data_IF_426185684275
#
_entry.id   IF_426185684275
#
_cell.length_a   1.000
_cell.length_b   1.000
_cell.length_c   1.000
_cell.angle_alpha   90.00
_cell.angle_beta   90.00
_cell.angle_gamma   90.00
#
_symmetry.space_group_name_H-M   'P 1'
#
loop_
_entity.id
_entity.type
_entity.pdbx_description
1 polymer ?
#
# COMPACT_ATOMS: atom_id res chain seq x y z
N UNK A 1 -0.69 -43.28 6.55
CA UNK A 1 -1.21 -42.49 7.95
C UNK A 1 -0.45 -41.40 7.08
N UNK A 2 -1.12 -40.24 6.46
CA UNK A 2 -2.20 -39.40 7.05
C UNK A 2 -1.47 -38.49 7.80
N UNK A 3 -1.10 -37.47 7.41
CA UNK A 3 -0.75 -35.98 8.06
C UNK A 3 -1.25 -34.76 6.62
N UNK A 4 -2.29 -34.78 6.30
CA UNK A 4 -2.51 -33.63 5.00
C UNK A 4 -2.98 -32.55 6.23
N UNK A 5 -2.71 -31.30 6.03
CA UNK A 5 -3.34 -30.22 6.50
C UNK A 5 -2.79 -29.71 8.35
N UNK A 6 -1.30 -29.31 8.22
CA UNK A 6 -0.93 -28.08 9.70
C UNK A 6 -1.84 -26.73 9.06
N UNK A 7 -2.75 -26.85 9.93
CA UNK A 7 -3.81 -25.73 10.35
C UNK A 7 -3.01 -24.02 9.23
N UNK A 8 -4.01 -23.83 8.89
CA UNK A 8 -4.28 -22.41 7.96
C UNK A 8 -4.38 -21.34 9.39
N UNK A 9 -3.66 -20.98 9.99
CA UNK A 9 -3.31 -20.39 11.03
C UNK A 9 -2.31 -18.95 11.07
N UNK A 10 -2.85 -17.57 10.29
CA UNK A 10 -2.16 -16.23 10.78
C UNK A 10 -1.19 -16.07 9.51
N UNK A 11 -2.01 -16.06 7.91
CA UNK A 11 -1.22 -15.06 7.14
C UNK A 11 -2.57 -14.12 7.12
N UNK A 12 -2.35 -13.00 8.45
CA UNK A 12 -3.53 -11.91 8.09
C UNK A 12 -3.04 -10.81 7.33
N UNK A 13 -1.97 -11.17 6.72
CA UNK A 13 -1.90 -10.11 5.59
C UNK A 13 -2.26 -10.49 3.98
N UNK A 14 -2.52 -12.47 4.15
CA UNK A 14 -3.48 -12.14 2.82
C UNK A 14 -4.69 -11.43 3.03
N UNK A 15 -5.32 -11.70 3.85
CA UNK A 15 -6.34 -11.22 4.01
C UNK A 15 -6.32 -9.98 4.36
N UNK A 16 -5.55 -9.29 4.46
CA UNK A 16 -5.43 -7.45 4.43
C UNK A 16 -5.27 -7.36 3.11
N UNK A 17 -4.40 -8.13 1.98
CA UNK A 17 -4.00 -8.04 0.70
C UNK A 17 -5.78 -8.30 0.24
N UNK A 18 -6.61 -9.25 0.49
CA UNK A 18 -7.43 -9.64 -0.42
C UNK A 18 -8.26 -8.69 -0.03
N UNK A 19 -8.52 -7.64 1.17
CA UNK A 19 -9.18 -6.66 1.47
C UNK A 19 -9.27 -5.62 1.10
N UNK A 20 -7.65 -4.87 0.71
CA UNK A 20 -7.41 -3.78 -0.16
C UNK A 20 -7.82 -3.91 -1.44
N UNK A 21 -7.16 -5.22 -2.68
CA UNK A 21 -7.39 -5.51 -3.65
C UNK A 21 -9.21 -5.44 -3.88
N UNK A 22 -9.98 -6.03 -2.97
CA UNK A 22 -11.28 -5.72 -2.89
C UNK A 22 -12.08 -4.66 -2.75
N UNK A 23 -10.77 -3.92 -2.09
CA UNK A 23 -11.31 -2.40 -2.06
C UNK A 23 -10.94 -1.60 -3.09
N UNK A 24 -10.05 -1.90 -4.12
CA UNK A 24 -9.73 -1.36 -5.56
C UNK A 24 -10.27 -1.97 -6.55
N UNK A 25 -10.85 -2.81 -6.67
CA UNK A 25 -11.95 -3.50 -7.43
C UNK A 25 -13.68 -2.91 -7.25
N UNK A 26 -13.49 -2.65 -6.14
CA UNK A 26 -15.54 -1.99 -5.50
C UNK A 26 -15.53 -0.67 -5.97
N UNK A 27 -14.51 -0.14 -6.07
CA UNK A 27 -14.79 1.53 -6.05
C UNK A 27 -14.96 1.75 -7.52
N UNK A 28 -14.12 1.04 -8.64
CA UNK A 28 -14.81 1.53 -9.56
C UNK A 28 -16.57 1.17 -10.18
N UNK A 29 -16.88 -0.48 -9.61
CA UNK A 29 -17.74 -0.86 -9.78
C UNK A 29 -19.06 0.09 -8.66
N UNK A 30 -18.65 0.34 -7.29
CA UNK A 30 -19.46 1.22 -7.00
C UNK A 30 -19.78 2.60 -7.90
N UNK A 31 -18.94 3.20 -7.92
CA UNK A 31 -19.12 4.31 -8.65
C UNK A 31 -19.88 4.60 -9.84
N UNK A 32 -20.20 3.43 -10.77
CA UNK A 32 -20.76 3.61 -11.86
C UNK A 32 -22.57 3.43 -11.30
N UNK A 33 -23.12 3.49 -9.76
CA UNK A 33 -24.37 3.31 -9.75
C UNK A 33 -24.69 5.20 -9.48
N UNK A 34 -23.67 5.68 -9.09
CA UNK A 34 -23.43 7.04 -8.49
C UNK A 34 -23.87 8.29 -9.76
N UNK A 35 -23.53 7.91 -10.84
CA UNK A 35 -23.20 8.72 -11.80
C UNK A 35 -24.87 8.89 -12.71
N UNK A 36 -25.44 7.67 -12.14
CA UNK A 36 -27.36 7.96 -13.03
C UNK A 36 -28.45 8.68 -12.02
N UNK A 37 -27.79 8.96 -10.66
CA UNK A 37 -28.60 9.83 -9.97
C UNK A 37 -27.92 10.94 -9.20
N UNK A 38 -28.24 11.97 -10.15
CA UNK A 38 -27.96 13.38 -9.40
C UNK A 38 -26.89 14.24 -10.62
N UNK A 39 -27.08 14.65 -11.52
CA UNK A 39 -26.07 15.45 -12.57
C UNK A 39 -25.56 16.99 -11.81
N UNK A 40 -25.32 16.62 -9.98
CA UNK A 40 -24.64 17.56 -9.21
C UNK A 40 -23.58 16.66 -8.64
N UNK A 41 -23.09 15.80 -8.76
CA UNK A 41 -21.54 15.10 -8.10
C UNK A 41 -20.65 14.68 -9.32
N UNK A 42 -20.69 15.07 -10.69
CA UNK A 42 -19.67 14.74 -11.64
C UNK A 42 -18.08 15.14 -11.10
N UNK A 43 -18.15 16.46 -10.92
CA UNK A 43 -16.71 17.07 -10.25
C UNK A 43 -16.32 16.28 -8.64
N UNK A 44 -17.01 15.44 -8.10
CA UNK A 44 -16.45 14.91 -7.00
C UNK A 44 -15.64 13.75 -7.52
N UNK A 45 -15.56 12.74 -8.08
CA UNK A 45 -14.93 12.14 -8.64
C UNK A 45 -13.49 12.53 -9.15
N UNK A 46 -13.57 13.44 -9.36
CA UNK A 46 -11.89 14.37 -9.95
C UNK A 46 -11.46 14.57 -8.86
N UNK A 47 -12.26 15.41 -8.12
CA UNK A 47 -11.61 15.57 -6.92
C UNK A 47 -10.98 14.88 -5.99
N UNK A 48 -11.81 13.32 -5.69
CA UNK A 48 -11.59 12.46 -4.75
C UNK A 48 -10.08 11.43 -5.79
N UNK A 49 -10.54 11.26 -7.13
CA UNK A 49 -8.95 10.99 -7.96
C UNK A 49 -7.90 11.99 -7.87
N UNK A 50 -7.47 13.28 -7.66
CA UNK A 50 -6.70 14.13 -7.40
C UNK A 50 -6.05 14.09 -6.06
N UNK A 51 -7.45 14.17 -5.39
CA UNK A 51 -6.80 13.98 -3.92
C UNK A 51 -5.90 12.58 -3.57
N UNK A 52 -6.74 11.44 -4.24
CA UNK A 52 -6.35 9.95 -3.88
C UNK A 52 -4.49 9.94 -4.27
N UNK A 53 -4.27 10.85 -5.67
CA UNK A 53 -3.08 10.79 -6.32
C UNK A 53 -2.20 11.54 -5.51
N UNK A 54 -2.59 12.35 -5.07
CA UNK A 54 -1.93 13.39 -4.03
C UNK A 54 -1.03 12.27 -3.00
N UNK A 55 -1.75 11.64 -2.28
CA UNK A 55 -1.88 11.14 -1.12
C UNK A 55 -1.23 9.75 -1.46
N UNK A 56 -1.26 9.08 -2.98
CA UNK A 56 -0.08 7.80 -3.38
C UNK A 56 1.31 8.04 -3.63
N UNK A 57 1.16 9.46 -3.83
CA UNK A 57 2.72 10.37 -3.91
C UNK A 57 3.14 10.54 -2.56
N UNK A 58 2.41 11.50 -1.96
CA UNK A 58 3.06 11.43 -0.15
C UNK A 58 3.09 10.57 0.09
N UNK A 59 2.92 9.68 0.42
CA UNK A 59 2.71 7.83 0.64
C UNK A 59 4.31 6.86 0.52
N UNK A 60 4.06 7.33 -1.34
CA UNK A 60 5.20 6.72 -1.61
C UNK A 60 6.61 7.34 -1.11
N UNK A 61 6.41 8.70 -0.99
CA UNK A 61 7.69 9.67 -0.91
C UNK A 61 7.92 9.46 0.19
N UNK A 62 7.16 9.23 1.09
CA UNK A 62 7.37 8.93 2.66
C UNK A 62 8.22 7.49 2.93
N UNK A 63 7.50 6.20 1.89
CA UNK A 63 8.31 5.06 2.31
C UNK A 63 10.06 4.98 1.35
N UNK A 64 9.53 5.84 -0.16
CA UNK A 64 10.96 6.23 -0.58
C UNK A 64 12.55 6.47 0.21
N UNK A 65 11.60 7.81 0.97
CA UNK A 65 12.89 8.37 2.19
C UNK A 65 13.24 7.42 3.39
N UNK A 66 12.44 6.45 3.78
CA UNK A 66 12.29 5.33 4.58
C UNK A 66 12.53 4.48 4.27
N UNK A 67 13.29 3.92 2.79
CA UNK A 67 13.65 2.76 2.83
C UNK A 67 15.48 3.15 2.18
N UNK A 68 15.52 4.73 1.97
CA UNK A 68 16.99 5.41 2.03
C UNK A 68 17.64 5.30 3.19
N UNK A 69 17.13 6.06 4.37
CA UNK A 69 17.21 5.96 5.78
C UNK A 69 17.68 4.47 6.17
N UNK A 70 16.53 3.65 6.07
CA UNK A 70 17.18 2.05 6.15
C UNK A 70 18.17 2.12 6.13
N UNK A 71 18.88 2.41 4.78
CA UNK A 71 20.48 1.52 4.24
C UNK A 71 21.53 2.87 4.80
N UNK A 72 21.18 4.24 4.80
CA UNK A 72 22.16 5.34 5.16
C UNK A 72 22.58 5.33 6.58
N UNK A 73 21.39 5.05 7.88
CA UNK A 73 21.70 5.01 8.77
C UNK A 73 22.24 4.07 9.34
N UNK A 74 23.72 3.94 10.18
CA UNK A 74 24.69 3.05 10.72
C UNK A 74 23.71 2.36 11.71
N UNK A 75 24.70 0.98 10.93
CA UNK A 75 24.04 -0.36 11.89
C UNK A 75 24.52 -0.97 13.02
N UNK A 76 25.93 -0.47 13.16
CA UNK A 76 26.92 -0.56 14.37
C UNK A 76 26.44 -0.97 15.92
N UNK A 77 25.15 -0.41 16.07
CA UNK A 77 24.31 -0.41 17.64
C UNK A 77 23.53 -1.02 18.02
N UNK A 78 23.42 -2.06 18.80
CA UNK A 78 22.53 -3.13 18.58
C UNK A 78 20.86 -2.87 19.29
N UNK A 79 21.51 -1.43 20.14
CA UNK A 79 19.80 -0.83 19.96
C UNK A 79 19.01 -0.24 19.21
N UNK A 80 19.36 0.09 18.07
CA UNK A 80 18.59 0.14 16.83
C UNK A 80 18.08 -0.67 16.33
N UNK A 81 16.44 -0.72 16.39
CA UNK A 81 15.38 -2.06 15.63
C UNK A 81 16.19 -2.19 14.07
N UNK A 82 16.98 -1.28 13.82
CA UNK A 82 17.36 -1.92 12.45
C UNK A 82 18.90 -2.53 12.39
N UNK A 83 19.31 -2.97 13.08
CA UNK A 83 20.93 -3.52 13.42
C UNK A 83 21.24 -5.03 12.65
N UNK A 84 19.76 -5.34 12.96
CA UNK A 84 19.96 -6.61 12.05
C UNK A 84 18.85 -7.07 10.80
N UNK A 85 17.85 -5.72 10.80
CA UNK A 85 17.00 -5.78 9.97
C UNK A 85 16.66 -5.19 8.69
N UNK A 86 17.71 -4.37 8.79
CA UNK A 86 17.79 -3.13 8.07
C UNK A 86 17.76 -3.31 6.78
N UNK A 87 18.44 -4.74 5.95
CA UNK A 87 17.91 -5.03 4.43
C UNK A 87 16.88 -5.35 4.27
N UNK A 88 15.76 -6.00 4.98
CA UNK A 88 14.69 -6.20 4.66
C UNK A 88 13.85 -5.73 4.75
N UNK A 89 13.67 -4.54 6.04
CA UNK A 89 13.15 -3.09 6.38
C UNK A 89 13.37 -2.44 4.68
N UNK A 90 14.14 -2.01 4.17
CA UNK A 90 14.79 -1.09 3.10
C UNK A 90 14.12 -1.81 1.99
N UNK A 91 14.35 -3.31 1.47
CA UNK A 91 13.24 -3.79 0.59
C UNK A 91 11.80 -3.77 0.42
N UNK A 92 11.28 -4.10 1.78
CA UNK A 92 9.74 -3.94 2.03
C UNK A 92 9.68 -2.76 1.67
N UNK A 93 10.52 -1.48 2.37
CA UNK A 93 10.24 -0.20 1.93
C UNK A 93 10.15 0.43 0.51
N UNK A 94 11.11 -0.13 -0.23
CA UNK A 94 11.77 0.03 -1.59
C UNK A 94 10.14 -0.09 -2.80
N UNK A 95 9.90 -1.62 -2.20
CA UNK A 95 8.44 -2.22 -3.18
C UNK A 95 7.35 -1.66 -3.01
N UNK A 96 7.31 -0.73 -1.25
CA UNK A 96 5.81 -0.05 -0.93
C UNK A 96 5.95 1.13 -1.80
N UNK A 97 7.21 1.93 -1.56
CA UNK A 97 7.25 3.30 -2.30
C UNK A 97 7.00 3.29 -3.99
N UNK A 98 7.53 1.62 -4.45
CA UNK A 98 7.59 1.47 -6.10
C UNK A 98 6.00 1.74 -6.09
N UNK A 99 5.00 0.73 -5.33
CA UNK A 99 3.76 0.54 -5.56
C UNK A 99 3.17 1.78 -5.83
N UNK A 100 3.07 2.25 -4.25
CA UNK A 100 2.11 3.74 -4.49
C UNK A 100 2.61 4.64 -5.24
N UNK A 101 4.12 4.95 -5.68
CA UNK A 101 4.23 5.60 -6.90
C UNK A 101 3.31 5.39 -8.25
N UNK A 102 3.59 3.88 -8.41
CA UNK A 102 2.94 2.92 -9.53
C UNK A 102 1.51 3.89 -9.93
N UNK A 103 0.78 3.48 -8.67
CA UNK A 103 -0.44 3.63 -8.19
C UNK A 103 -0.82 5.19 -8.65
N UNK A 104 0.15 6.21 -7.91
CA UNK A 104 -0.28 7.64 -8.38
C UNK A 104 0.02 7.68 -9.66
N UNK A 105 1.20 7.25 -10.60
CA UNK A 105 0.94 7.56 -11.78
C UNK A 105 -0.35 7.06 -12.60
N UNK A 106 -0.90 5.90 -12.23
CA UNK A 106 -2.18 5.48 -12.80
C UNK A 106 -3.50 5.66 -12.55
N UNK A 107 -3.67 6.59 -11.49
CA UNK A 107 -4.65 7.65 -10.93
C UNK A 107 -4.57 8.51 -11.44
#
# INVERSE_FOLDING_TARGET
>A
MTRLFGTAASAPWLGLISCVLLLFIADPALANKFETIGGGFSGSSGFKREWLQKFAFVVGGICAVGALLAVVIPHNNPLYLNYNNWKSSAIILAILATFFVVIGLFL
#
